data_IF_168241695514
#
_entry.id   IF_168241695514
#
_cell.length_a   1.000
_cell.length_b   1.000
_cell.length_c   1.000
_cell.angle_alpha   90.00
_cell.angle_beta   90.00
_cell.angle_gamma   90.00
#
_symmetry.space_group_name_H-M   'P 1'
#
loop_
_entity.id
_entity.type
_entity.pdbx_description
1 polymer ?
#
# COMPACT_ATOMS: atom_id res chain seq x y z
N UNK A 1 12.07 37.80 47.23
CA UNK A 1 13.36 37.35 46.00
C UNK A 1 12.78 35.95 45.57
N UNK A 2 12.13 35.38 46.49
CA UNK A 2 12.16 33.76 45.87
C UNK A 2 11.22 33.71 44.62
N UNK A 3 10.23 34.43 43.99
CA UNK A 3 9.39 33.98 43.23
C UNK A 3 9.86 34.56 41.73
N UNK A 4 10.56 34.90 41.22
CA UNK A 4 11.59 35.32 40.04
C UNK A 4 12.19 33.84 39.55
N UNK A 5 12.65 33.18 39.87
CA UNK A 5 13.44 31.93 40.06
C UNK A 5 12.09 30.88 39.31
N UNK A 6 10.94 30.99 39.18
CA UNK A 6 9.91 29.59 38.68
C UNK A 6 9.67 30.30 37.60
N UNK A 7 9.35 31.55 36.93
CA UNK A 7 9.50 31.18 35.35
C UNK A 7 11.01 31.08 34.28
N UNK A 8 11.85 30.89 35.29
CA UNK A 8 13.10 29.78 34.09
C UNK A 8 12.85 28.57 33.72
N UNK A 9 11.61 27.99 34.23
CA UNK A 9 11.01 27.13 34.11
C UNK A 9 10.12 26.74 32.94
N UNK A 10 9.69 27.72 32.54
CA UNK A 10 8.68 28.04 31.44
C UNK A 10 8.85 28.77 30.17
N UNK A 11 9.78 29.08 29.72
CA UNK A 11 10.53 30.03 28.91
C UNK A 11 9.67 30.50 28.14
N UNK A 12 8.72 29.60 27.21
CA UNK A 12 8.34 29.39 25.88
C UNK A 12 6.89 30.00 26.38
N UNK A 13 6.36 30.25 27.09
CA UNK A 13 4.88 30.91 27.74
C UNK A 13 5.22 32.31 28.30
N UNK A 14 6.21 32.71 27.91
CA UNK A 14 6.65 34.34 28.43
C UNK A 14 6.61 35.37 27.92
N UNK A 15 6.54 34.86 26.76
CA UNK A 15 6.21 35.80 25.01
C UNK A 15 4.70 36.22 25.53
N UNK A 16 4.10 35.44 25.77
CA UNK A 16 2.65 35.22 25.69
C UNK A 16 1.74 36.03 27.24
N UNK A 17 2.58 36.30 28.28
CA UNK A 17 2.07 36.89 29.64
C UNK A 17 2.95 38.48 29.14
N UNK A 18 4.38 38.48 29.09
CA UNK A 18 4.62 39.81 28.22
C UNK A 18 3.74 40.84 27.57
N UNK A 19 2.99 40.04 26.55
CA UNK A 19 2.19 40.24 25.33
C UNK A 19 1.34 41.04 26.29
N UNK A 20 0.38 40.12 26.98
CA UNK A 20 -0.58 40.51 27.64
C UNK A 20 -0.79 41.88 28.47
N UNK A 21 0.22 41.38 29.03
CA UNK A 21 0.70 42.65 30.13
C UNK A 21 0.70 44.11 29.38
N UNK A 22 1.56 44.12 28.94
CA UNK A 22 2.15 45.13 27.57
C UNK A 22 0.41 45.40 26.92
N UNK A 23 -0.61 44.67 26.46
CA UNK A 23 -1.67 45.39 25.81
C UNK A 23 -2.64 45.50 26.95
N UNK A 24 -2.89 45.28 28.31
CA UNK A 24 -3.27 45.26 29.16
C UNK A 24 -3.28 46.64 30.24
N UNK A 25 -2.00 46.97 30.27
CA UNK A 25 -1.08 47.53 31.23
C UNK A 25 -1.67 47.27 32.64
N UNK A 26 -1.58 45.69 33.05
CA UNK A 26 -1.86 45.37 33.63
C UNK A 26 -0.69 44.05 34.42
N UNK A 27 0.20 44.08 35.31
CA UNK A 27 0.84 42.86 35.88
C UNK A 27 0.56 41.46 35.86
N UNK A 28 1.25 40.50 34.80
CA UNK A 28 0.42 39.35 35.28
C UNK A 28 1.51 37.86 35.16
N UNK A 29 0.95 37.96 36.68
CA UNK A 29 2.58 36.89 37.30
C UNK A 29 1.96 35.34 37.10
N UNK A 30 2.85 35.08 37.17
CA UNK A 30 2.88 33.22 36.27
C UNK A 30 3.16 32.19 37.20
N UNK A 31 2.52 31.95 37.86
CA UNK A 31 2.85 30.82 39.12
C UNK A 31 3.07 29.32 38.25
N UNK A 32 4.19 28.46 39.11
CA UNK A 32 4.03 27.20 38.90
C UNK A 32 3.91 26.76 40.47
N UNK A 33 2.80 26.29 40.48
CA UNK A 33 2.71 25.48 42.11
C UNK A 33 3.16 24.27 42.16
N UNK A 34 3.89 23.75 42.66
CA UNK A 34 4.51 22.57 43.15
C UNK A 34 3.62 21.76 43.75
N UNK A 35 2.47 21.56 43.89
CA UNK A 35 1.54 21.04 44.35
C UNK A 35 0.32 21.58 43.26
N UNK A 36 -1.10 20.54 42.92
CA UNK A 36 -1.90 20.84 42.65
C UNK A 36 -2.71 21.77 42.88
N UNK A 37 -2.63 22.24 44.47
CA UNK A 37 -3.42 23.12 45.43
C UNK A 37 -2.50 24.29 45.16
N UNK A 38 -2.62 25.90 44.99
CA UNK A 38 -2.30 26.86 45.06
C UNK A 38 -2.93 27.90 46.15
N UNK A 39 -2.54 29.02 46.94
CA UNK A 39 -2.94 29.78 47.90
C UNK A 39 -3.08 31.04 46.92
N UNK A 40 -4.46 31.37 46.82
CA UNK A 40 -5.06 33.00 45.98
C UNK A 40 -3.56 33.88 46.25
N UNK A 41 -3.68 34.63 45.33
CA UNK A 41 -2.77 35.68 45.07
C UNK A 41 -3.25 37.20 45.69
N UNK A 42 -2.70 38.01 46.44
CA UNK A 42 -3.87 39.39 46.81
C UNK A 42 -3.17 40.58 46.25
N UNK A 43 -1.81 40.41 46.24
CA UNK A 43 -0.75 41.57 45.61
C UNK A 43 -1.63 42.03 44.10
N UNK A 44 -0.86 43.38 43.52
CA UNK A 44 -1.14 44.03 42.74
C UNK A 44 -1.55 43.31 41.47
N UNK A 45 -2.07 43.21 40.02
CA UNK A 45 -1.94 43.00 38.89
C UNK A 45 -2.84 41.12 39.02
N UNK A 46 -2.44 40.42 38.36
CA UNK A 46 -3.72 39.31 38.06
C UNK A 46 -2.62 38.04 38.06
N UNK A 47 -3.10 36.97 39.10
CA UNK A 47 -1.95 35.58 38.99
C UNK A 47 -2.40 34.78 38.27
N UNK A 48 -1.77 34.57 37.63
CA UNK A 48 -1.91 33.03 36.58
C UNK A 48 -1.25 31.69 36.83
N UNK A 49 -2.18 30.87 38.07
CA UNK A 49 -1.65 29.48 38.49
C UNK A 49 -1.96 28.30 37.37
N UNK A 50 -0.70 27.73 36.83
CA UNK A 50 -0.07 26.97 36.29
C UNK A 50 -0.87 25.38 36.60
N UNK A 51 -1.95 24.67 35.83
CA UNK A 51 -1.90 23.61 36.48
C UNK A 51 -2.38 23.35 38.22
N UNK A 52 -3.12 23.47 38.51
CA UNK A 52 -3.63 24.33 40.22
C UNK A 52 -5.35 24.46 40.31
N UNK A 53 -5.33 24.15 41.20
CA UNK A 53 -6.81 24.43 42.37
C UNK A 53 -6.49 25.53 43.65
N UNK A 54 -7.58 26.30 43.64
CA UNK A 54 -6.95 26.77 44.52
C UNK A 54 -7.09 26.20 46.47
N UNK A 55 -6.12 26.41 47.04
CA UNK A 55 -6.03 25.67 48.11
C UNK A 55 -7.49 26.59 49.09
N UNK A 56 -8.05 25.77 49.75
CA UNK A 56 -9.55 25.99 50.29
C UNK A 56 -8.63 26.94 51.58
N UNK A 57 -10.08 28.15 52.07
CA UNK A 57 -9.71 28.50 53.14
C UNK A 57 -9.73 27.73 54.25
N UNK A 58 -9.58 27.72 55.28
CA UNK A 58 -8.55 26.96 56.52
C UNK A 58 -9.98 26.36 57.26
N UNK A 59 -10.48 25.07 57.37
CA UNK A 59 -10.61 24.71 58.79
C UNK A 59 -11.35 23.02 58.21
N UNK A 60 -12.40 23.38 56.99
CA UNK A 60 -13.56 21.91 57.36
C UNK A 60 -13.71 21.15 56.47
N UNK A 61 -11.97 21.12 55.76
CA UNK A 61 -12.73 20.64 54.22
C UNK A 61 -11.21 19.42 53.81
N UNK A 62 -11.19 19.00 55.51
CA UNK A 62 -10.14 17.40 55.30
C UNK A 62 -10.65 16.12 54.09
N UNK A 63 -10.00 15.68 53.27
CA UNK A 63 -9.72 14.68 52.61
C UNK A 63 -10.87 14.42 51.42
N UNK A 64 -10.91 15.46 50.64
CA UNK A 64 -11.04 15.76 49.26
C UNK A 64 -9.85 15.30 48.17
N UNK A 65 -9.78 14.00 47.83
CA UNK A 65 -8.24 13.76 46.69
C UNK A 65 -8.52 14.50 45.42
N UNK A 66 -7.63 15.45 45.29
CA UNK A 66 -7.86 15.97 44.11
C UNK A 66 -7.59 14.93 43.08
N UNK A 67 -9.40 14.70 42.19
CA UNK A 67 -9.27 13.87 41.09
C UNK A 67 -9.03 14.43 39.70
N UNK A 68 -7.98 13.78 39.19
CA UNK A 68 -7.44 14.23 37.56
C UNK A 68 -8.48 13.21 36.89
N UNK A 69 -8.82 13.93 35.74
CA UNK A 69 -9.53 12.77 34.56
C UNK A 69 -8.09 13.45 33.24
N UNK A 70 -8.96 12.23 32.28
CA UNK A 70 -8.30 12.39 31.05
C UNK A 70 -9.32 13.45 29.70
N UNK A 71 -8.60 14.31 29.79
CA UNK A 71 -8.99 15.36 28.94
C UNK A 71 -8.33 15.56 27.46
N UNK A 72 -8.78 14.79 26.40
CA UNK A 72 -8.23 14.94 24.67
C UNK A 72 -8.07 15.73 24.28
N UNK A 73 -8.73 16.78 24.25
CA UNK A 73 -8.88 18.47 24.04
C UNK A 73 -9.62 19.49 24.40
N UNK A 74 -8.98 20.17 24.44
CA UNK A 74 -8.82 21.74 24.81
C UNK A 74 -9.48 22.94 23.89
N UNK A 75 -10.27 23.28 23.72
CA UNK A 75 -10.76 24.44 22.46
C UNK A 75 -10.77 24.06 21.85
N UNK A 76 -11.03 23.13 21.25
CA UNK A 76 -11.21 21.97 19.62
C UNK A 76 -9.65 21.97 19.60
N UNK A 77 -8.34 21.76 20.40
CA UNK A 77 -7.57 21.62 20.07
C UNK A 77 -6.76 19.86 20.66
N UNK A 78 -6.22 19.38 19.68
CA UNK A 78 -6.17 18.17 20.41
C UNK A 78 -4.83 17.64 21.84
N UNK A 79 -4.62 17.82 22.70
CA UNK A 79 -3.73 17.47 23.96
C UNK A 79 -2.78 16.62 23.52
N UNK A 80 -1.39 16.95 24.01
CA UNK A 80 -0.06 15.99 23.46
C UNK A 80 -0.86 14.34 24.39
N UNK A 81 -0.33 13.36 24.12
CA UNK A 81 -0.26 12.34 24.57
C UNK A 81 0.68 12.31 26.12
N UNK A 82 0.54 11.53 27.07
CA UNK A 82 0.83 11.84 28.34
C UNK A 82 0.48 13.34 29.47
N UNK A 83 -0.24 14.08 28.36
CA UNK A 83 -0.18 15.93 29.21
C UNK A 83 -2.31 16.27 29.07
N UNK A 84 -2.77 14.86 28.48
CA UNK A 84 -3.93 14.72 28.69
C UNK A 84 -4.43 15.19 29.70
N UNK A 85 -3.80 15.50 31.03
CA UNK A 85 -4.44 15.35 32.33
C UNK A 85 -5.11 16.48 32.62
N UNK A 86 -6.60 16.60 33.28
CA UNK A 86 -6.93 18.31 33.74
C UNK A 86 -7.14 17.81 35.20
N UNK A 87 -7.22 18.86 36.01
CA UNK A 87 -7.86 18.76 37.36
C UNK A 87 -9.48 18.84 37.83
N UNK A 88 -9.70 18.24 38.21
CA UNK A 88 -11.62 18.08 38.72
C UNK A 88 -11.71 19.25 39.51
N UNK A 89 -12.55 20.26 39.28
CA UNK A 89 -13.25 20.99 40.36
C UNK A 89 -14.18 20.61 41.27
N UNK A 90 -13.83 20.84 43.23
CA UNK A 90 -14.58 20.18 44.07
C UNK A 90 -15.93 20.22 43.29
N UNK A 91 -16.90 20.21 43.86
CA UNK A 91 -18.36 20.42 43.23
C UNK A 91 -19.13 21.37 44.54
N UNK A 92 -18.22 21.81 46.14
CA UNK A 92 -18.40 22.47 46.64
C UNK A 92 -17.34 23.76 46.89
N UNK A 93 -17.52 23.94 45.80
CA UNK A 93 -16.69 25.51 45.05
C UNK A 93 -17.75 26.44 44.98
N UNK A 94 -18.21 27.15 46.20
CA UNK A 94 -19.26 28.36 46.59
C UNK A 94 -18.92 29.96 45.90
N UNK A 95 -17.79 29.81 45.80
CA UNK A 95 -17.12 31.07 45.22
C UNK A 95 -16.15 31.68 44.28
N UNK A 96 -16.55 31.73 42.64
CA UNK A 96 -15.65 31.43 41.55
C UNK A 96 -16.53 31.56 40.39
N UNK A 97 -15.88 31.79 39.25
CA UNK A 97 -16.49 31.66 38.10
C UNK A 97 -15.45 30.43 37.26
N UNK A 98 -16.28 29.05 36.79
CA UNK A 98 -15.51 28.04 36.17
C UNK A 98 -15.93 28.74 34.27
N UNK A 99 -14.56 28.86 34.04
CA UNK A 99 -14.27 28.41 32.52
C UNK A 99 -14.24 27.58 32.07
N UNK A 100 -15.36 27.25 31.28
CA UNK A 100 -15.65 26.19 30.06
C UNK A 100 -15.40 26.34 29.17
N UNK A 101 -14.96 24.96 28.11
CA UNK A 101 -14.84 25.24 26.73
C UNK A 101 -16.28 25.19 26.42
N UNK A 102 -16.39 25.05 24.69
CA UNK A 102 -17.54 24.42 24.11
C UNK A 102 -18.50 23.27 24.31
N UNK A 103 -17.35 22.65 24.56
CA UNK A 103 -17.87 20.98 25.15
C UNK A 103 -17.89 20.69 26.44
N UNK A 104 -17.75 22.27 26.91
CA UNK A 104 -18.47 22.02 28.67
C UNK A 104 -17.34 21.61 29.23
N UNK A 105 -15.84 21.24 29.42
CA UNK A 105 -14.98 20.73 29.98
C UNK A 105 -14.57 22.32 30.58
N UNK A 106 -14.11 21.67 32.38
CA UNK A 106 -13.39 22.92 32.94
C UNK A 106 -11.94 23.05 32.83
N UNK A 107 -11.81 24.38 32.41
CA UNK A 107 -10.16 24.38 31.88
C UNK A 107 -9.44 25.22 32.48
N UNK A 108 -10.53 26.08 33.08
CA UNK A 108 -9.89 27.35 34.08
C UNK A 108 -10.83 27.13 35.25
N UNK A 109 -10.68 28.39 36.84
CA UNK A 109 -10.73 28.55 37.98
C UNK A 109 -10.87 30.01 37.95
N UNK A 110 -11.74 31.16 38.25
CA UNK A 110 -11.51 32.62 38.42
C UNK A 110 -12.09 32.65 39.89
N UNK A 111 -11.04 33.16 40.85
CA UNK A 111 -11.24 33.55 41.67
C UNK A 111 -10.74 35.21 42.13
N UNK A 112 -11.29 35.95 42.17
CA UNK A 112 -10.88 37.41 42.27
C UNK A 112 -9.60 37.61 40.70
N UNK A 113 -8.95 38.36 41.33
CA UNK A 113 -7.33 38.78 40.55
C UNK A 113 -6.54 37.31 40.21
N UNK A 114 -6.87 35.81 40.37
CA UNK A 114 -6.82 34.58 40.53
C UNK A 114 -7.35 33.90 39.27
N UNK A 115 -6.51 33.28 37.98
CA UNK A 115 -6.39 32.40 37.11
C UNK A 115 -6.16 30.46 37.98
N UNK A 116 -6.92 30.12 37.83
CA UNK A 116 -6.10 28.80 37.95
C UNK A 116 -6.43 27.93 37.33
N UNK A 117 -5.53 27.69 36.06
CA UNK A 117 -5.65 26.81 34.91
C UNK A 117 -5.88 25.10 35.64
N UNK A 118 -6.84 24.43 34.95
CA UNK A 118 -7.12 23.02 35.81
C UNK A 118 -6.09 22.14 34.53
N UNK A 119 -5.66 22.14 33.25
CA UNK A 119 -5.42 21.44 32.26
C UNK A 119 -3.58 21.86 32.53
N UNK A 120 -2.79 20.89 32.44
CA UNK A 120 -1.43 20.48 32.53
C UNK A 120 -1.05 21.44 30.59
N UNK A 121 -1.05 22.49 30.61
CA UNK A 121 -0.13 23.42 30.00
C UNK A 121 1.36 23.49 29.75
N UNK A 122 2.07 22.85 30.51
CA UNK A 122 3.05 22.84 30.69
C UNK A 122 3.79 21.44 29.86
N UNK A 123 2.82 20.68 30.63
CA UNK A 123 3.18 19.32 29.33
C UNK A 123 3.27 19.13 28.27
N UNK A 124 2.37 20.35 27.34
CA UNK A 124 2.16 20.50 25.96
C UNK A 124 3.63 20.67 25.42
N UNK A 125 3.38 20.66 23.68
CA UNK A 125 4.70 20.78 23.06
C UNK A 125 4.46 22.50 22.82
N UNK A 126 6.00 22.88 22.70
CA UNK A 126 6.74 24.77 22.72
C UNK A 126 5.77 25.36 21.76
N UNK A 127 4.71 24.94 20.95
CA UNK A 127 3.54 25.57 20.15
C UNK A 127 2.77 25.35 20.34
N UNK A 128 1.79 24.38 20.90
CA UNK A 128 0.68 23.94 21.70
C UNK A 128 0.30 24.84 22.77
N UNK A 129 1.55 25.26 23.70
CA UNK A 129 1.59 24.91 25.23
C UNK A 129 0.88 26.86 25.21
N UNK A 130 1.60 27.74 24.50
CA UNK A 130 1.24 29.33 24.12
C UNK A 130 0.09 29.49 23.90
N UNK A 131 -0.29 28.89 22.58
CA UNK A 131 -1.66 29.05 22.28
C UNK A 131 -2.89 28.32 23.54
N UNK A 132 -2.33 27.37 23.48
CA UNK A 132 -3.90 27.26 25.39
C UNK A 132 -3.66 27.98 25.99
N UNK A 133 -2.84 28.94 26.05
CA UNK A 133 -2.87 29.80 27.22
C UNK A 133 -3.39 31.45 26.64
N UNK A 134 -3.04 31.28 25.67
CA UNK A 134 -3.77 32.57 25.07
C UNK A 134 -4.84 32.58 24.93
N UNK A 135 -5.55 31.18 24.59
CA UNK A 135 -7.05 30.87 24.50
C UNK A 135 -7.31 31.16 25.63
N UNK A 136 -7.26 30.39 27.06
CA UNK A 136 -7.23 30.63 28.35
C UNK A 136 -7.33 32.27 28.68
N UNK A 137 -6.66 32.89 28.36
CA UNK A 137 -5.89 34.55 28.62
C UNK A 137 -7.39 35.36 28.18
N UNK A 138 -7.96 34.75 26.50
CA UNK A 138 -8.62 35.40 25.86
C UNK A 138 -10.03 35.09 26.41
N UNK A 139 -10.12 33.81 27.47
CA UNK A 139 -11.75 33.68 27.86
C UNK A 139 -11.41 34.49 29.20
N UNK A 140 -10.76 34.21 29.82
CA UNK A 140 -10.72 34.21 30.89
C UNK A 140 -10.78 35.90 31.73
N UNK A 141 -10.55 36.97 30.97
CA UNK A 141 -10.07 38.29 31.06
C UNK A 141 -11.64 38.96 30.48
N UNK A 142 -12.18 38.38 29.86
CA UNK A 142 -13.22 38.45 29.58
C UNK A 142 -14.21 38.14 30.56
N UNK A 143 -13.77 37.33 31.11
CA UNK A 143 -15.19 37.15 32.26
C UNK A 143 -14.47 37.99 33.55
N UNK A 144 -13.25 38.51 33.70
CA UNK A 144 -12.53 39.41 34.90
C UNK A 144 -12.62 41.13 34.58
N UNK A 145 -13.22 41.22 33.40
CA UNK A 145 -13.34 42.54 32.77
C UNK A 145 -13.81 43.98 34.01
N UNK A 146 -14.30 43.87 34.76
CA UNK A 146 -14.18 45.10 36.11
C UNK A 146 -13.00 44.64 36.49
N UNK A 147 -12.33 43.51 37.29
CA UNK A 147 -11.15 43.46 37.87
C UNK A 147 -9.91 44.26 36.99
N UNK A 148 -10.50 43.72 35.38
CA UNK A 148 -9.46 44.41 34.99
C UNK A 148 -9.14 45.55 34.81
N UNK A 149 -10.55 46.59 34.50
CA UNK A 149 -10.40 47.79 34.28
C UNK A 149 -10.08 48.61 35.90
N UNK A 150 -10.49 48.07 37.04
CA UNK A 150 -9.89 48.77 38.07
C UNK A 150 -8.15 48.70 38.44
N UNK A 151 -7.80 47.36 37.70
CA UNK A 151 -6.37 47.24 37.74
C UNK A 151 -5.37 48.21 37.34
N UNK A 152 -6.05 48.02 35.77
CA UNK A 152 -5.20 49.02 34.25
C UNK A 152 -5.77 50.52 34.32
N UNK A 153 -6.74 51.32 34.88
CA UNK A 153 -7.49 52.35 34.85
C UNK A 153 -8.02 52.66 33.41
N UNK A 154 -8.25 51.60 32.58
CA UNK A 154 -8.56 51.86 31.22
C UNK A 154 -9.95 51.66 31.31
N UNK A 155 -10.46 52.25 30.52
CA UNK A 155 -12.14 52.45 29.91
C UNK A 155 -12.56 50.75 29.69
N UNK A 156 -13.74 50.13 30.34
CA UNK A 156 -14.20 48.70 29.50
C UNK A 156 -14.06 48.61 28.12
N UNK A 157 -14.90 49.31 27.82
CA UNK A 157 -14.95 49.47 25.59
C UNK A 157 -13.00 49.68 25.85
N UNK A 158 -12.07 50.31 25.98
CA UNK A 158 -10.99 50.43 24.82
C UNK A 158 -10.26 48.85 25.49
N UNK A 159 -10.63 48.33 27.15
CA UNK A 159 -10.33 47.00 27.49
C UNK A 159 -10.75 45.85 26.61
N UNK A 160 -12.02 45.69 25.67
CA UNK A 160 -13.26 44.99 25.02
C UNK A 160 -12.16 45.45 23.37
N UNK A 161 -12.19 46.28 22.78
CA UNK A 161 -10.94 46.14 21.62
C UNK A 161 -10.06 45.47 21.74
N UNK A 162 -9.06 45.84 22.67
CA UNK A 162 -7.82 44.86 23.49
C UNK A 162 -8.12 43.45 23.12
N UNK A 163 -9.39 42.85 23.73
CA UNK A 163 -9.29 41.83 24.17
C UNK A 163 -9.98 40.95 22.54
N UNK A 164 -10.38 41.71 21.98
CA UNK A 164 -10.95 41.54 20.82
C UNK A 164 -10.00 41.29 19.74
N UNK A 165 -9.05 41.71 19.61
CA UNK A 165 -8.04 42.45 19.08
C UNK A 165 -6.68 40.97 19.11
N UNK A 166 -6.74 40.45 20.56
CA UNK A 166 -5.53 39.73 21.16
C UNK A 166 -6.89 38.34 20.83
N UNK A 167 -8.05 37.86 20.83
CA UNK A 167 -8.64 36.69 20.71
C UNK A 167 -8.58 36.22 19.33
N UNK A 168 -8.36 37.55 18.16
CA UNK A 168 -8.25 37.65 16.48
C UNK A 168 -6.68 36.97 16.25
N UNK A 169 -5.97 37.89 17.13
CA UNK A 169 -4.42 36.92 16.56
C UNK A 169 -4.26 35.26 16.97
N UNK A 170 -4.55 35.25 18.12
CA UNK A 170 -4.94 33.87 18.90
C UNK A 170 -5.56 32.86 18.06
N UNK A 171 -7.33 33.21 17.38
CA UNK A 171 -7.54 32.32 16.08
C UNK A 171 -6.68 32.12 14.58
N UNK A 172 -6.08 33.23 14.69
CA UNK A 172 -5.19 33.17 13.40
C UNK A 172 -3.99 32.09 13.64
N UNK A 173 -3.13 31.73 15.05
CA UNK A 173 -2.31 31.24 15.54
C UNK A 173 -2.83 29.74 15.65
N UNK A 174 -4.30 29.35 16.19
CA UNK A 174 -4.44 28.31 16.44
C UNK A 174 -5.23 27.52 14.50
N UNK A 175 -5.08 28.78 13.65
CA UNK A 175 -5.59 27.95 12.52
C UNK A 175 -4.21 27.46 11.78
N UNK A 176 -3.09 28.03 12.10
CA UNK A 176 -2.05 28.11 11.52
C UNK A 176 -1.27 26.94 11.77
N UNK A 177 -1.83 26.58 13.11
CA UNK A 177 -1.05 25.08 14.16
C UNK A 177 -1.95 24.42 13.50
N UNK A 178 -3.26 24.32 13.28
CA UNK A 178 -3.94 23.25 13.25
C UNK A 178 -3.75 22.47 11.26
N UNK A 179 -3.27 23.59 10.83
CA UNK A 179 -2.95 23.17 8.91
C UNK A 179 -1.29 23.06 9.60
N UNK A 180 -0.66 23.09 9.96
CA UNK A 180 0.65 22.86 10.02
C UNK A 180 0.23 20.99 10.75
N UNK A 181 -0.08 20.75 11.78
CA UNK A 181 -0.36 19.67 12.21
C UNK A 181 -1.11 18.61 11.37
N UNK A 182 -1.61 19.32 10.52
CA UNK A 182 -2.94 18.63 9.79
C UNK A 182 -1.71 17.75 8.62
N UNK A 183 -1.14 18.52 7.94
CA UNK A 183 0.13 18.34 6.95
C UNK A 183 0.65 17.46 7.19
N UNK A 184 1.72 17.43 8.47
CA UNK A 184 2.09 16.78 9.40
C UNK A 184 2.21 15.19 9.53
N UNK A 185 0.80 14.99 9.97
CA UNK A 185 -0.06 13.96 10.09
C UNK A 185 -0.47 13.19 9.23
N UNK A 186 -0.62 14.00 7.78
CA UNK A 186 -0.72 13.43 6.61
C UNK A 186 0.39 13.05 5.60
N UNK A 187 1.45 13.43 6.03
CA UNK A 187 2.91 13.07 5.82
C UNK A 187 3.31 11.70 6.39
N UNK A 188 2.95 11.60 8.08
CA UNK A 188 3.81 10.39 8.54
C UNK A 188 2.38 9.75 7.97
N UNK A 189 1.53 9.59 7.94
CA UNK A 189 0.46 8.87 7.12
C UNK A 189 0.89 8.15 5.59
N UNK A 190 1.11 8.93 4.93
CA UNK A 190 1.63 8.62 3.60
C UNK A 190 2.77 7.56 3.56
N UNK A 191 3.61 8.27 4.27
CA UNK A 191 5.42 7.41 4.16
C UNK A 191 4.89 6.11 4.89
N UNK A 192 4.29 6.37 6.29
CA UNK A 192 3.96 4.82 6.78
C UNK A 192 3.13 3.75 5.88
N UNK A 193 2.03 4.12 5.27
CA UNK A 193 1.65 3.74 4.40
C UNK A 193 2.33 3.05 3.07
N UNK A 194 3.09 3.65 2.68
CA UNK A 194 4.53 2.96 1.82
C UNK A 194 4.96 2.54 1.82
N UNK A 195 5.47 2.31 2.84
CA UNK A 195 6.83 1.08 3.89
C UNK A 195 5.54 -0.33 3.95
N UNK A 196 4.49 -0.31 4.44
CA UNK A 196 3.94 -1.46 4.44
C UNK A 196 3.28 -2.13 3.46
N UNK A 197 2.62 -0.91 2.20
CA UNK A 197 2.58 -1.54 1.16
C UNK A 197 3.26 -2.61 0.36
N UNK A 198 4.61 -1.29 0.57
CA UNK A 198 6.08 -2.15 -0.33
C UNK A 198 6.91 -3.31 0.57
N UNK A 199 6.94 -3.38 1.53
CA UNK A 199 6.73 -5.15 2.62
C UNK A 199 5.65 -5.72 2.41
N UNK A 200 4.59 -5.49 2.23
CA UNK A 200 3.43 -6.90 1.40
C UNK A 200 3.39 -6.99 0.49
N UNK A 201 4.03 -6.42 -0.48
CA UNK A 201 4.17 -6.75 -2.18
C UNK A 201 5.37 -7.76 -2.11
N UNK A 202 6.71 -7.37 -1.50
CA UNK A 202 7.51 -8.47 -1.28
C UNK A 202 7.24 -9.63 -0.85
N UNK A 203 6.18 -9.71 0.40
CA UNK A 203 6.34 -10.86 0.74
C UNK A 203 5.17 -11.59 -0.02
N UNK A 204 4.05 -11.21 -0.91
CA UNK A 204 3.17 -11.63 -1.94
C UNK A 204 4.35 -12.53 -2.90
N UNK A 205 5.09 -11.47 -3.51
CA UNK A 205 5.79 -12.02 -4.43
C UNK A 205 6.44 -13.00 -4.05
N UNK A 206 6.95 -12.72 -3.06
CA UNK A 206 8.00 -14.35 -2.32
C UNK A 206 6.89 -15.65 -2.35
N UNK A 207 6.32 -15.18 -1.90
CA UNK A 207 4.90 -17.03 -1.32
C UNK A 207 4.22 -17.13 -3.00
N UNK A 208 4.30 -16.47 -4.08
CA UNK A 208 4.22 -16.74 -5.27
C UNK A 208 5.23 -17.65 -6.21
N UNK A 209 6.44 -17.37 -6.06
CA UNK A 209 7.80 -17.74 -6.04
C UNK A 209 7.60 -19.11 -5.80
N UNK A 210 7.47 -19.28 -4.48
CA UNK A 210 7.57 -20.53 -3.80
C UNK A 210 6.51 -21.54 -4.04
N UNK A 211 5.20 -20.88 -4.39
CA UNK A 211 4.11 -21.87 -4.70
C UNK A 211 4.14 -21.90 -6.00
N UNK A 212 4.45 -21.24 -7.18
CA UNK A 212 5.20 -22.04 -8.48
C UNK A 212 6.13 -23.27 -8.84
N UNK A 213 6.94 -23.02 -7.92
CA UNK A 213 8.10 -24.12 -7.44
C UNK A 213 7.53 -25.39 -7.17
N UNK A 214 6.58 -24.74 -6.31
CA UNK A 214 5.65 -26.63 -5.64
C UNK A 214 4.98 -26.83 -6.52
N UNK A 215 4.39 -26.23 -7.34
CA UNK A 215 3.45 -26.69 -8.50
C UNK A 215 4.35 -27.14 -9.14
N UNK A 216 5.32 -26.36 -9.77
CA UNK A 216 6.23 -27.02 -10.96
C UNK A 216 6.92 -28.69 -10.24
N UNK A 217 7.21 -29.02 -8.89
CA UNK A 217 7.54 -29.88 -8.32
C UNK A 217 6.85 -31.05 -8.55
N UNK A 218 5.28 -30.72 -8.19
CA UNK A 218 3.89 -31.61 -7.83
C UNK A 218 3.59 -31.96 -9.65
N UNK A 219 3.77 -31.15 -10.50
CA UNK A 219 3.57 -31.35 -12.27
C UNK A 219 4.65 -32.23 -12.34
N UNK A 220 5.76 -32.56 -12.17
CA UNK A 220 6.66 -33.93 -12.56
C UNK A 220 6.68 -34.99 -11.78
N UNK A 221 5.95 -34.42 -10.55
CA UNK A 221 5.73 -35.88 -10.01
C UNK A 221 4.84 -36.61 -10.59
N UNK A 222 3.12 -35.89 -10.83
CA UNK A 222 2.57 -36.49 -11.67
C UNK A 222 2.44 -37.02 -12.52
N UNK A 223 3.06 -36.44 -13.51
CA UNK A 223 3.58 -37.17 -15.20
C UNK A 223 4.59 -38.06 -14.70
N UNK A 224 5.39 -38.04 -13.80
CA UNK A 224 6.20 -39.61 -13.32
C UNK A 224 5.35 -41.01 -12.96
N UNK A 225 4.26 -40.80 -12.09
CA UNK A 225 3.10 -41.29 -11.96
C UNK A 225 2.28 -42.06 -12.87
N UNK A 226 1.63 -40.64 -13.39
CA UNK A 226 0.77 -41.67 -14.66
C UNK A 226 1.54 -42.17 -15.62
N UNK A 227 3.21 -42.77 -16.09
CA UNK A 227 3.89 -43.01 -16.69
C UNK A 227 3.92 -44.35 -15.76
N UNK A 228 4.27 -44.42 -14.99
CA UNK A 228 4.09 -45.79 -13.94
C UNK A 228 3.07 -46.60 -14.29
N UNK A 229 1.92 -45.75 -13.98
CA UNK A 229 0.53 -46.23 -14.12
C UNK A 229 0.37 -47.38 -15.45
N UNK A 230 0.73 -46.06 -16.58
CA UNK A 230 0.70 -46.74 -17.64
C UNK A 230 1.40 -47.86 -17.96
N UNK A 231 2.64 -48.08 -17.55
CA UNK A 231 3.59 -48.97 -17.87
C UNK A 231 3.10 -50.38 -17.34
N UNK A 232 2.46 -50.28 -15.85
CA UNK A 232 1.95 -51.22 -14.97
C UNK A 232 0.74 -51.65 -15.70
N UNK A 233 -0.25 -50.79 -16.21
CA UNK A 233 -1.40 -51.55 -17.30
C UNK A 233 -1.39 -52.21 -18.27
N UNK A 234 0.03 -51.65 -18.89
CA UNK A 234 -0.15 -52.60 -20.46
C UNK A 234 0.98 -53.93 -20.24
N UNK A 235 1.93 -53.61 -18.96
CA UNK A 235 2.12 -55.09 -18.70
C UNK A 235 1.26 -56.55 -18.08
N UNK A 236 0.17 -55.55 -17.27
CA UNK A 236 -1.12 -56.23 -16.81
C UNK A 236 -1.68 -56.87 -18.04
N UNK A 237 -2.44 -56.44 -19.32
CA UNK A 237 -2.78 -56.35 -20.22
C UNK A 237 -1.95 -57.87 -20.87
N UNK A 238 -0.66 -57.77 -21.37
CA UNK A 238 0.74 -58.84 -22.06
C UNK A 238 0.17 -59.91 -20.69
N UNK A 239 -0.12 -60.08 -18.93
CA UNK A 239 -0.07 -61.11 -18.67
C UNK A 239 -1.24 -61.91 -18.58
N UNK A 240 -2.20 -61.01 -18.93
CA UNK A 240 -3.88 -61.51 -19.20
C UNK A 240 -4.00 -61.91 -20.90
N UNK A 241 -3.20 -62.19 -21.32
CA UNK A 241 -2.97 -62.52 -22.80
C UNK A 241 -4.04 -61.87 -23.78
N UNK A 242 -4.46 -60.57 -23.14
CA UNK A 242 -5.16 -59.39 -23.91
C UNK A 242 -4.28 -58.59 -24.69
N UNK A 243 -3.63 -59.34 -25.74
CA UNK A 243 -3.12 -59.11 -27.38
C UNK A 243 -3.69 -57.94 -27.79
N UNK A 244 -3.48 -56.92 -27.80
CA UNK A 244 -2.98 -56.00 -28.95
C UNK A 244 -3.67 -54.96 -28.99
N UNK A 245 -5.01 -54.62 -28.23
CA UNK A 245 -5.62 -53.24 -28.28
C UNK A 245 -4.90 -52.23 -28.29
N UNK A 246 -3.91 -51.95 -27.22
CA UNK A 246 -2.66 -50.88 -27.59
C UNK A 246 -2.10 -50.69 -28.43
N UNK A 247 -1.60 -51.89 -29.25
CA UNK A 247 -0.86 -52.35 -30.13
C UNK A 247 -1.56 -51.22 -31.32
N UNK A 248 -2.98 -51.78 -31.72
CA UNK A 248 -3.76 -51.24 -32.48
C UNK A 248 -3.82 -49.60 -32.53
N UNK A 249 -3.96 -49.61 -31.38
CA UNK A 249 -4.32 -48.18 -30.81
C UNK A 249 -3.21 -47.14 -31.80
N UNK A 250 -1.55 -47.46 -31.16
CA UNK A 250 -0.73 -46.98 -31.98
C UNK A 250 -0.54 -47.37 -33.13
N UNK A 251 -0.68 -48.48 -33.73
CA UNK A 251 -0.72 -48.46 -34.88
C UNK A 251 -1.74 -47.97 -35.53
N UNK A 252 -2.67 -47.41 -35.59
CA UNK A 252 -3.92 -46.22 -35.76
C UNK A 252 -3.47 -44.94 -35.92
N UNK A 253 -2.47 -44.49 -34.53
CA UNK A 253 -2.22 -43.33 -34.83
C UNK A 253 -0.78 -42.96 -35.10
N UNK A 254 -0.08 -44.02 -35.74
CA UNK A 254 0.66 -43.66 -36.45
C UNK A 254 0.25 -43.51 -37.58
N UNK A 255 -0.70 -44.35 -38.12
CA UNK A 255 -1.29 -44.39 -39.10
C UNK A 255 -1.70 -43.38 -39.86
N UNK A 256 -2.78 -42.59 -38.99
CA UNK A 256 -3.14 -41.09 -38.76
C UNK A 256 -2.13 -40.09 -38.94
N UNK A 257 -0.63 -40.42 -38.33
CA UNK A 257 0.27 -39.14 -38.57
C UNK A 257 1.09 -39.19 -40.22
N UNK A 258 0.94 -40.55 -40.37
CA UNK A 258 1.54 -40.82 -41.82
C UNK A 258 0.94 -40.19 -43.15
N UNK A 259 -0.42 -40.08 -42.63
CA UNK A 259 -1.45 -39.70 -43.97
C UNK A 259 -1.38 -37.95 -43.60
N UNK A 260 -0.84 -37.28 -42.70
CA UNK A 260 -1.32 -36.13 -42.24
C UNK A 260 -0.22 -35.10 -43.10
N UNK A 261 -1.21 -33.86 -44.04
CA UNK A 261 -0.45 -33.44 -45.16
C UNK A 261 0.71 -32.98 -45.14
N UNK A 262 1.30 -32.61 -43.91
CA UNK A 262 2.66 -31.72 -43.84
C UNK A 262 3.59 -32.70 -42.91
N UNK A 263 3.30 -34.06 -42.86
CA UNK A 263 4.47 -35.14 -42.53
C UNK A 263 4.61 -35.77 -43.84
N UNK A 264 6.13 -35.97 -43.82
CA UNK A 264 6.98 -36.62 -44.77
C UNK A 264 7.47 -37.68 -44.32
N UNK A 265 7.71 -38.05 -43.26
CA UNK A 265 8.07 -39.59 -42.80
C UNK A 265 7.89 -39.76 -40.83
N UNK A 266 7.67 -40.76 -41.04
CA UNK A 266 7.36 -41.53 -39.08
C UNK A 266 8.13 -42.22 -38.80
N UNK A 267 9.06 -42.21 -37.87
CA UNK A 267 10.12 -43.17 -37.33
C UNK A 267 9.77 -43.61 -35.64
N UNK A 268 9.30 -44.71 -35.40
CA UNK A 268 9.22 -44.97 -34.22
C UNK A 268 10.76 -45.10 -33.48
N UNK A 269 11.30 -44.62 -32.27
CA UNK A 269 12.26 -44.75 -31.50
C UNK A 269 11.88 -45.51 -30.35
N UNK A 270 12.67 -45.79 -29.71
CA UNK A 270 12.85 -46.80 -28.52
C UNK A 270 11.95 -45.48 -27.19
N UNK A 271 12.50 -44.46 -27.25
CA UNK A 271 11.79 -43.43 -26.60
C UNK A 271 10.69 -42.56 -26.98
N UNK A 272 9.92 -42.53 -28.01
CA UNK A 272 9.61 -41.79 -28.37
C UNK A 272 8.91 -42.01 -30.05
N UNK A 273 8.97 -41.13 -30.75
CA UNK A 273 8.45 -41.15 -32.12
C UNK A 273 9.51 -39.63 -33.12
N UNK A 274 10.30 -40.00 -33.71
CA UNK A 274 10.60 -38.95 -35.17
C UNK A 274 9.80 -38.68 -36.17
N UNK A 275 9.64 -37.16 -36.14
CA UNK A 275 8.46 -36.49 -37.21
C UNK A 275 9.27 -35.60 -38.23
N UNK A 276 9.46 -36.47 -39.55
CA UNK A 276 9.69 -35.63 -40.53
C UNK A 276 8.85 -34.76 -41.18
N UNK A 277 8.98 -33.47 -41.40
CA UNK A 277 7.67 -32.64 -41.91
C UNK A 277 8.39 -32.20 -43.77
N UNK A 278 7.50 -32.17 -44.35
CA UNK A 278 7.20 -31.69 -45.54
C UNK A 278 8.13 -29.88 -45.41
N UNK A 279 8.21 -29.48 -46.61
CA UNK A 279 8.84 -28.31 -46.46
C UNK A 279 7.60 -27.11 -45.51
N UNK A 280 7.80 -26.54 -45.09
CA UNK A 280 6.66 -25.66 -44.60
C UNK A 280 7.07 -24.29 -44.68
N UNK A 281 5.76 -23.59 -44.68
CA UNK A 281 6.19 -22.05 -45.11
C UNK A 281 4.62 -21.37 -44.26
N UNK A 282 5.09 -20.02 -44.11
CA UNK A 282 4.39 -19.63 -43.04
C UNK A 282 4.26 -17.94 -43.71
N UNK A 283 2.29 -17.48 -43.20
CA UNK A 283 2.98 -16.12 -43.89
C UNK A 283 2.85 -15.33 -43.03
N UNK A 284 3.42 -13.90 -42.87
CA UNK A 284 3.60 -13.22 -41.81
C UNK A 284 3.67 -11.80 -42.40
N UNK A 285 2.64 -11.14 -41.99
CA UNK A 285 2.59 -9.67 -42.50
C UNK A 285 2.40 -9.38 -44.35
N UNK A 286 1.48 -10.61 -44.70
CA UNK A 286 1.34 -10.62 -45.90
C UNK A 286 2.71 -11.39 -46.77
N UNK A 287 3.54 -11.46 -45.83
CA UNK A 287 4.94 -12.08 -47.02
C UNK A 287 4.73 -13.47 -46.86
N UNK A 288 4.84 -14.37 -47.54
CA UNK A 288 5.37 -15.38 -47.44
C UNK A 288 6.79 -15.71 -47.17
N UNK A 289 7.26 -16.93 -45.80
CA UNK A 289 8.31 -17.09 -45.58
C UNK A 289 8.74 -18.83 -46.00
N UNK A 290 9.36 -19.47 -46.54
CA UNK A 290 9.78 -20.79 -46.85
C UNK A 290 10.82 -21.31 -45.14
N UNK A 291 9.77 -22.47 -44.44
CA UNK A 291 10.88 -22.42 -43.34
C UNK A 291 11.55 -23.91 -43.39
N UNK A 292 11.22 -24.25 -44.04
CA UNK A 292 12.32 -25.84 -44.08
C UNK A 292 11.29 -26.96 -44.27
N UNK A 293 12.51 -27.75 -43.55
CA UNK A 293 11.63 -29.09 -43.30
C UNK A 293 12.38 -29.31 -41.71
N UNK A 294 11.48 -30.09 -41.14
CA UNK A 294 12.15 -30.05 -39.87
C UNK A 294 11.84 -31.73 -39.19
N UNK A 295 13.14 -32.30 -38.05
CA UNK A 295 12.96 -33.43 -37.09
C UNK A 295 12.56 -32.62 -36.10
N UNK A 296 11.58 -33.30 -35.58
CA UNK A 296 10.47 -33.07 -34.84
C UNK A 296 10.62 -34.62 -33.65
N UNK A 297 11.28 -34.56 -32.67
CA UNK A 297 11.51 -35.67 -31.76
C UNK A 297 10.54 -35.94 -30.81
N UNK A 298 9.80 -36.64 -30.55
CA UNK A 298 8.91 -36.55 -29.44
C UNK A 298 9.20 -37.51 -28.63
N UNK A 299 9.76 -37.34 -27.71
CA UNK A 299 9.74 -38.50 -26.54
C UNK A 299 8.61 -39.10 -25.19
N UNK A 300 8.53 -39.58 -25.17
CA UNK A 300 7.47 -40.25 -23.83
C UNK A 300 8.11 -39.70 -22.44
N UNK A 301 8.90 -38.61 -22.66
CA UNK A 301 9.08 -38.36 -21.16
C UNK A 301 8.82 -36.83 -21.53
N UNK A 302 7.77 -36.09 -22.35
CA UNK A 302 7.55 -34.80 -22.48
C UNK A 302 8.42 -33.95 -23.38
N UNK A 303 9.60 -34.76 -23.53
CA UNK A 303 10.68 -34.15 -23.95
C UNK A 303 10.64 -34.08 -25.77
N UNK A 304 10.68 -32.55 -26.09
CA UNK A 304 10.33 -32.26 -27.31
C UNK A 304 11.62 -31.45 -27.79
N UNK A 305 12.40 -32.58 -28.90
CA UNK A 305 13.49 -31.27 -29.92
C UNK A 305 13.04 -31.08 -31.31
N UNK A 306 13.38 -29.91 -31.66
CA UNK A 306 12.72 -29.68 -33.35
C UNK A 306 14.34 -29.40 -33.90
N UNK A 307 14.60 -29.78 -35.17
CA UNK A 307 15.78 -29.30 -35.92
C UNK A 307 15.42 -29.10 -37.10
N UNK A 308 16.01 -27.77 -37.48
CA UNK A 308 15.41 -27.47 -38.96
C UNK A 308 16.83 -28.16 -39.99
N UNK A 309 16.35 -28.92 -40.70
CA UNK A 309 17.34 -30.05 -41.33
C UNK A 309 17.36 -29.45 -43.35
N UNK A 310 16.76 -28.02 -43.47
CA UNK A 310 16.90 -27.39 -44.68
C UNK A 310 17.48 -25.75 -44.68
N UNK A 311 16.84 -25.34 -43.79
CA UNK A 311 16.96 -23.69 -44.02
C UNK A 311 16.80 -23.09 -42.29
N UNK A 312 17.89 -23.76 -41.70
CA UNK A 312 18.69 -22.95 -40.42
C UNK A 312 19.37 -21.90 -40.73
N UNK A 313 19.05 -20.91 -39.61
CA UNK A 313 19.97 -19.66 -39.42
C UNK A 313 20.78 -19.66 -38.44
N UNK A 314 21.88 -19.90 -38.49
CA UNK A 314 23.04 -20.00 -37.44
C UNK A 314 22.36 -21.29 -36.69
N UNK A 315 22.31 -20.81 -35.43
CA UNK A 315 21.65 -21.32 -34.10
C UNK A 315 19.93 -21.94 -34.14
N UNK A 316 19.14 -20.80 -34.76
CA UNK A 316 18.27 -20.62 -34.70
C UNK A 316 17.31 -22.03 -35.77
N UNK A 317 16.77 -23.03 -35.38
CA UNK A 317 15.77 -23.13 -36.03
C UNK A 317 14.77 -22.88 -37.02
N UNK A 318 14.15 -22.95 -35.68
CA UNK A 318 12.57 -21.35 -35.97
C UNK A 318 12.68 -19.99 -35.01
N UNK A 319 12.06 -19.16 -35.55
CA UNK A 319 11.96 -17.62 -34.48
C UNK A 319 11.76 -17.71 -33.15
N UNK A 320 10.98 -19.71 -32.74
CA UNK A 320 11.20 -20.01 -31.91
C UNK A 320 12.08 -20.98 -30.77
N UNK A 321 12.59 -21.49 -31.59
CA UNK A 321 13.37 -22.73 -31.55
C UNK A 321 15.00 -22.08 -31.47
N UNK A 322 15.79 -22.24 -30.65
CA UNK A 322 16.95 -22.08 -30.55
C UNK A 322 17.98 -23.78 -30.00
N UNK A 323 18.58 -24.32 -31.02
CA UNK A 323 19.31 -24.98 -31.27
C UNK A 323 18.54 -26.58 -30.73
N UNK A 324 17.38 -26.52 -31.34
CA UNK A 324 16.57 -28.06 -30.65
C UNK A 324 15.47 -27.68 -30.02
N UNK A 325 15.89 -26.59 -29.26
CA UNK A 325 14.95 -26.48 -27.86
C UNK A 325 13.92 -25.47 -28.36
N UNK A 326 12.77 -26.05 -28.23
CA UNK A 326 11.44 -24.88 -28.54
C UNK A 326 10.91 -24.05 -27.30
N UNK A 327 10.45 -22.96 -27.39
CA UNK A 327 9.90 -22.02 -26.29
C UNK A 327 8.41 -22.42 -27.05
N UNK A 328 7.81 -23.21 -26.38
CA UNK A 328 6.59 -23.86 -26.37
C UNK A 328 5.40 -23.20 -25.73
N UNK A 329 6.04 -21.74 -25.07
CA UNK A 329 4.93 -21.07 -24.42
C UNK A 329 3.87 -21.87 -23.43
N UNK A 330 2.82 -21.70 -23.58
CA UNK A 330 1.54 -22.07 -22.86
C UNK A 330 0.88 -23.32 -23.75
N UNK A 331 1.65 -23.87 -24.92
CA UNK A 331 1.58 -25.36 -25.61
C UNK A 331 1.71 -26.37 -25.02
N UNK A 332 3.22 -25.66 -24.02
CA UNK A 332 3.83 -26.89 -23.49
C UNK A 332 3.04 -27.88 -22.75
N UNK A 333 1.88 -27.36 -21.90
CA UNK A 333 1.58 -28.28 -20.65
C UNK A 333 0.17 -29.26 -22.00
N UNK A 334 -0.74 -28.70 -22.81
CA UNK A 334 -1.26 -29.25 -23.80
C UNK A 334 -0.54 -30.73 -24.57
N UNK A 335 0.88 -30.18 -24.79
CA UNK A 335 1.67 -31.13 -25.90
C UNK A 335 2.53 -32.64 -24.60
N UNK A 336 2.34 -31.69 -23.38
CA UNK A 336 2.97 -32.77 -22.52
C UNK A 336 1.37 -33.93 -22.09
N UNK A 337 0.74 -33.43 -22.25
CA UNK A 337 -0.32 -33.95 -21.20
C UNK A 337 -0.84 -35.57 -23.09
N UNK A 338 -0.89 -34.52 -24.14
CA UNK A 338 -1.62 -35.13 -25.41
C UNK A 338 -0.01 -36.76 -25.54
N UNK A 339 1.10 -36.15 -25.30
CA UNK A 339 1.88 -37.49 -25.05
C UNK A 339 1.97 -38.29 -24.24
N UNK A 340 1.63 -38.21 -23.29
CA UNK A 340 1.22 -38.77 -21.99
C UNK A 340 -0.21 -39.81 -22.21
N UNK A 341 -0.75 -39.17 -23.31
CA UNK A 341 -2.46 -40.09 -23.39
C UNK A 341 -2.05 -40.69 -24.98
N UNK A 342 -1.02 -41.24 -25.42
CA UNK A 342 -0.53 -41.37 -26.55
C UNK A 342 -1.43 -40.98 -27.68
N UNK A 343 -1.86 -39.54 -27.88
CA UNK A 343 -2.37 -38.84 -28.98
C UNK A 343 -1.35 -38.57 -29.62
N UNK A 344 -0.66 -39.45 -30.29
CA UNK A 344 0.53 -39.01 -30.72
C UNK A 344 0.04 -37.58 -32.23
N UNK A 345 -0.62 -38.23 -33.07
CA UNK A 345 -1.35 -37.40 -33.57
C UNK A 345 -1.42 -36.06 -33.65
N UNK A 346 -2.29 -35.99 -33.14
CA UNK A 346 -2.98 -34.63 -32.04
C UNK A 346 -2.06 -33.89 -31.65
N UNK A 347 -0.69 -34.56 -31.06
CA UNK A 347 0.55 -33.84 -30.54
C UNK A 347 1.48 -33.41 -31.97
N UNK A 348 1.14 -34.35 -32.83
CA UNK A 348 1.90 -33.41 -34.05
C UNK A 348 0.93 -32.61 -35.14
N UNK A 349 -0.17 -32.86 -35.17
CA UNK A 349 -0.63 -31.52 -35.53
C UNK A 349 -0.60 -30.18 -34.79
N UNK A 350 -0.49 -30.03 -33.04
CA UNK A 350 -0.23 -28.92 -32.52
C UNK A 350 1.27 -28.73 -32.48
N UNK A 351 2.26 -29.23 -33.09
CA UNK A 351 3.55 -29.26 -33.28
C UNK A 351 3.57 -28.18 -34.56
N UNK A 352 2.78 -28.97 -35.48
CA UNK A 352 2.80 -28.36 -37.23
C UNK A 352 2.26 -26.88 -36.90
N UNK A 353 1.32 -27.16 -36.30
CA UNK A 353 0.30 -25.05 -36.38
C UNK A 353 1.63 -24.58 -34.94
N UNK A 354 2.45 -24.51 -34.31
CA UNK A 354 3.06 -24.13 -33.49
C UNK A 354 4.04 -23.94 -34.83
N UNK A 355 4.44 -24.62 -35.62
CA UNK A 355 5.95 -24.15 -36.58
C UNK A 355 5.15 -23.46 -37.35
N UNK A 356 4.12 -23.44 -37.88
CA UNK A 356 3.10 -22.50 -38.77
C UNK A 356 2.73 -21.57 -38.26
N UNK A 357 3.00 -20.92 -36.73
CA UNK A 357 2.37 -19.99 -36.47
C UNK A 357 3.64 -19.13 -35.43
N UNK A 358 4.05 -17.77 -36.16
CA UNK A 358 4.56 -16.73 -35.32
C UNK A 358 3.90 -16.00 -34.95
N UNK A 359 4.43 -15.59 -33.86
CA UNK A 359 4.20 -14.56 -32.84
C UNK A 359 5.50 -13.90 -32.81
N UNK A 360 5.82 -12.39 -32.93
CA UNK A 360 6.77 -11.15 -33.14
C UNK A 360 6.60 -11.26 -31.43
N UNK A 361 5.83 -11.33 -30.51
CA UNK A 361 6.33 -10.62 -29.20
C UNK A 361 7.08 -11.60 -28.30
N UNK A 362 7.32 -12.43 -29.02
CA UNK A 362 8.35 -13.62 -28.07
C UNK A 362 9.29 -14.65 -28.46
N UNK A 363 9.58 -14.12 -29.92
CA UNK A 363 10.61 -14.64 -30.71
C UNK A 363 11.84 -14.56 -30.21
N UNK A 364 12.99 -15.30 -30.69
CA UNK A 364 13.91 -15.22 -30.48
C UNK A 364 14.90 -14.68 -31.48
N UNK A 365 14.51 -14.22 -32.36
CA UNK A 365 14.90 -14.01 -33.51
C UNK A 365 13.59 -13.62 -34.58
N UNK A 366 13.95 -12.88 -35.62
CA UNK A 366 12.80 -12.67 -36.43
C UNK A 366 13.03 -13.07 -37.70
N UNK A 367 11.63 -13.84 -38.37
CA UNK A 367 10.94 -14.52 -38.98
C UNK A 367 11.29 -14.06 -40.50
N UNK A 368 12.21 -12.83 -40.84
CA UNK A 368 12.65 -12.28 -41.98
C UNK A 368 14.10 -12.72 -42.23
N UNK A 369 14.78 -13.78 -41.02
CA UNK A 369 15.88 -13.81 -41.56
C UNK A 369 15.83 -15.64 -42.32
N UNK A 370 14.59 -16.20 -42.90
CA UNK A 370 14.01 -17.14 -43.25
C UNK A 370 14.10 -16.64 -44.66
N UNK A 371 14.20 -16.74 -46.18
CA UNK A 371 13.62 -16.42 -47.09
C UNK A 371 12.85 -16.06 -47.41
N UNK A 372 12.40 -15.03 -47.66
CA UNK A 372 10.87 -14.36 -48.13
C UNK A 372 10.50 -15.31 -49.73
N UNK A 373 9.57 -16.21 -49.95
CA UNK A 373 9.44 -16.58 -51.19
C UNK A 373 8.89 -15.55 -52.20
N UNK A 374 9.45 -15.50 -53.30
CA UNK A 374 8.75 -14.43 -54.49
C UNK A 374 7.29 -14.74 -54.82
N UNK A 375 6.91 -13.31 -54.84
CA UNK A 375 5.49 -13.45 -54.89
C UNK A 375 5.23 -14.09 -56.77
N UNK A 376 5.46 -15.28 -57.10
CA UNK A 376 5.76 -15.29 -58.34
C UNK A 376 3.97 -15.89 -58.58
N UNK A 377 3.30 -14.90 -58.70
CA UNK A 377 2.01 -15.65 -59.27
C UNK A 377 0.61 -15.68 -58.54
N UNK A 378 0.63 -14.93 -57.42
CA UNK A 378 -0.62 -14.36 -57.32
C UNK A 378 -1.06 -13.84 -58.27
N UNK A 379 -2.72 -14.12 -58.29
CA UNK A 379 -3.77 -12.84 -59.24
C UNK A 379 -3.88 -12.43 -58.23
N UNK A 380 -3.14 -10.82 -58.91
CA UNK A 380 -3.70 -9.49 -57.66
C UNK A 380 -4.60 -9.39 -57.30
N UNK A 381 -4.41 -9.65 -55.61
CA UNK A 381 -6.03 -9.62 -54.85
C UNK A 381 -6.69 -8.20 -55.14
N UNK A 382 -7.79 -8.87 -55.67
CA UNK A 382 -8.37 -7.77 -56.14
C UNK A 382 -8.88 -6.69 -55.09
N UNK A 383 -8.98 -5.24 -55.59
CA UNK A 383 -8.80 -4.08 -54.20
C UNK A 383 -9.63 -4.58 -53.25
N UNK A 384 -9.64 -3.61 -52.02
CA UNK A 384 -9.89 -3.98 -51.10
C UNK A 384 -11.25 -3.02 -51.33
N UNK A 385 -12.55 -3.46 -51.60
CA UNK A 385 -13.64 -2.59 -52.13
C UNK A 385 -14.61 -3.22 -52.85
N UNK A 386 -14.65 -4.53 -53.31
CA UNK A 386 -15.61 -5.47 -54.05
C UNK A 386 -16.51 -5.89 -53.25
N UNK A 387 -18.19 -5.08 -53.67
CA UNK A 387 -19.17 -5.20 -52.63
C UNK A 387 -19.60 -6.70 -52.34
N UNK A 388 -20.01 -7.40 -51.06
CA UNK A 388 -20.61 -7.78 -50.66
C UNK A 388 -21.88 -8.54 -51.60
N UNK A 389 -21.77 -9.55 -52.23
CA UNK A 389 -23.05 -9.86 -53.05
C UNK A 389 -23.63 -10.80 -52.00
N UNK A 390 -24.33 -10.03 -51.30
CA UNK A 390 -25.38 -10.82 -50.48
C UNK A 390 -26.03 -11.82 -51.05
N UNK A 391 -26.24 -13.26 -50.43
CA UNK A 391 -27.12 -14.04 -51.04
C UNK A 391 -28.13 -14.45 -49.53
#
# INVERSE_FOLDING_TARGET
>A
MSDLRQLSEVPHLEPVIKEYESAFRVALHLHRPSRARSKPRDDPGLHVHLFALPSRFPLTAFMGETRMFMLPMAFGLTLREGARQALTLPNRMKKGVVLRDDEGNALAFLHQRNIFILLDVIGQTKDLAPLLLRRLLDHSLAMMMADLAAQSGLHPERLQLILVGQRRTTELQASRWQQTRRASVMGQLKEGRGGRIADEIGFLESEIRSTEETLETASRRITAETRHLQACRRRLGQLRGELDEGGADLARELDRLSEHRDVAEVTGLPAGLRIITRHLQVEHRGKQYALGRFQVDLLYNGEITIHNLTNRHGYYDHPHIWNGTPCLGNVREGLAKLIGEFQLAAASEVIVDFLKTINHKDWHISIEHWGSIPDEGRPASLPPGAPKLVR
#
